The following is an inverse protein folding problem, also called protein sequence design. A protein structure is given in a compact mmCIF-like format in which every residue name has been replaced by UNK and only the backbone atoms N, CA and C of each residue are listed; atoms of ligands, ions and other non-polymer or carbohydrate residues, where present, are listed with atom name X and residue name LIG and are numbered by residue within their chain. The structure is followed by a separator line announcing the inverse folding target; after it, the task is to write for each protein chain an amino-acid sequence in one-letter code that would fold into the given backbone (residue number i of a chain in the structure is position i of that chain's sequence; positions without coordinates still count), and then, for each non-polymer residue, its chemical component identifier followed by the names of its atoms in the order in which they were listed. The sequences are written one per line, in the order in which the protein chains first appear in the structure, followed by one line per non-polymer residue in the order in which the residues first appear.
data_IF_054095322991
#
_entry.id   IF_054095322991
#
_cell.length_a   1.000
_cell.length_b   1.000
_cell.length_c   1.000
_cell.angle_alpha   90.00
_cell.angle_beta   90.00
_cell.angle_gamma   90.00
#
_symmetry.space_group_name_H-M   'P 1'
#
loop_
_entity.id
_entity.type
_entity.pdbx_description
1 polymer ?
#
# COMPACT_ATOMS: atom_id res chain seq x y z
N UNK A 1 4.32 4.64 30.81
CA UNK A 1 5.56 4.80 30.67
C UNK A 1 5.26 4.58 28.82
N UNK A 2 5.23 5.21 28.00
CA UNK A 2 5.62 4.78 26.60
C UNK A 2 6.38 4.16 25.82
N UNK A 3 6.15 2.81 25.42
CA UNK A 3 7.37 2.08 24.78
C UNK A 3 7.92 2.59 23.67
N UNK A 4 9.20 2.66 24.03
CA UNK A 4 10.11 3.27 23.00
C UNK A 4 10.05 2.14 21.49
N UNK A 5 10.24 0.97 21.86
CA UNK A 5 10.53 0.11 21.16
C UNK A 5 9.50 0.14 20.31
N UNK A 6 8.40 0.68 20.81
CA UNK A 6 6.88 0.17 20.20
C UNK A 6 7.27 1.57 18.67
N UNK A 7 7.43 2.61 19.45
CA UNK A 7 7.11 4.01 18.94
C UNK A 7 8.46 3.39 17.41
N UNK A 8 9.94 2.96 17.82
CA UNK A 8 10.65 2.69 16.81
C UNK A 8 10.12 2.02 15.63
N UNK A 9 9.62 0.66 15.94
CA UNK A 9 9.10 -0.22 15.17
C UNK A 9 7.69 0.88 13.83
N UNK A 10 7.04 1.62 14.67
CA UNK A 10 6.08 2.56 13.85
C UNK A 10 6.92 3.00 13.22
N UNK A 11 7.70 3.73 13.23
CA UNK A 11 8.70 5.02 12.48
C UNK A 11 9.03 3.79 11.42
N UNK A 12 9.90 2.97 11.94
CA UNK A 12 9.96 2.42 10.49
C UNK A 12 9.69 1.87 9.15
N UNK A 13 8.25 1.38 9.61
CA UNK A 13 7.38 1.18 8.78
C UNK A 13 6.79 2.65 8.07
N UNK A 14 6.36 3.37 8.71
CA UNK A 14 6.34 4.58 8.13
C UNK A 14 6.98 5.06 7.47
N UNK A 15 7.96 5.27 7.75
CA UNK A 15 9.27 5.71 6.86
C UNK A 15 9.75 4.57 5.24
N UNK A 16 9.36 3.30 5.70
CA UNK A 16 8.73 2.40 4.46
C UNK A 16 7.70 2.74 3.90
N UNK A 17 7.11 3.04 4.18
CA UNK A 17 5.55 3.78 3.53
C UNK A 17 5.48 4.67 2.37
N UNK A 18 6.80 5.83 3.21
CA UNK A 18 7.29 7.10 2.48
C UNK A 18 8.30 6.76 1.39
N UNK A 19 8.94 5.72 1.56
CA UNK A 19 10.53 5.61 0.66
C UNK A 19 10.22 4.21 -0.39
N UNK A 20 9.37 3.14 0.46
CA UNK A 20 9.62 1.93 -0.88
C UNK A 20 7.87 2.28 -1.32
N UNK A 21 7.07 2.07 -0.64
CA UNK A 21 5.64 1.77 -1.20
C UNK A 21 5.47 3.19 -1.97
N UNK A 22 5.28 4.18 -1.07
CA UNK A 22 4.50 5.74 -1.76
C UNK A 22 5.34 6.10 -3.07
N UNK A 23 6.42 5.50 -3.46
CA UNK A 23 7.08 6.15 -4.98
C UNK A 23 6.88 4.96 -5.85
N UNK A 24 6.24 3.65 -5.69
CA UNK A 24 6.43 2.95 -6.42
C UNK A 24 4.08 3.09 -6.42
N UNK A 25 3.69 3.13 -6.11
CA UNK A 25 1.59 3.15 -6.01
C UNK A 25 1.96 4.69 -6.52
N UNK A 26 1.95 5.90 -6.14
CA UNK A 26 1.47 6.97 -6.25
C UNK A 26 1.87 7.14 -7.81
N UNK A 27 3.17 6.41 -8.58
CA UNK A 27 2.92 7.08 -10.27
C UNK A 27 1.69 5.89 -11.09
N UNK A 28 1.66 5.48 -10.18
CA UNK A 28 0.74 4.35 -11.06
C UNK A 28 -1.41 4.99 -10.74
N UNK A 29 -1.12 5.38 -9.41
CA UNK A 29 -2.53 6.23 -9.26
C UNK A 29 -2.51 7.52 -10.07
N UNK A 30 -1.50 7.88 -10.35
CA UNK A 30 -1.63 9.46 -11.00
C UNK A 30 -1.70 8.74 -12.64
N UNK A 31 -1.33 7.86 -13.19
CA UNK A 31 -1.29 7.40 -14.71
C UNK A 31 -2.89 7.01 -15.17
N UNK A 32 -3.20 6.78 -13.92
CA UNK A 32 -5.15 6.54 -13.65
C UNK A 32 -6.03 7.31 -13.45
N UNK A 33 -5.88 7.78 -12.60
CA UNK A 33 -6.92 9.41 -12.32
C UNK A 33 -6.69 10.69 -12.90
N UNK A 34 -4.92 10.72 -12.40
CA UNK A 34 -4.54 12.47 -12.51
C UNK A 34 -4.57 12.25 -13.73
N UNK A 35 -3.64 12.25 -14.74
CA UNK A 35 -3.36 12.65 -15.79
C UNK A 35 -4.47 12.58 -17.08
N UNK A 36 -5.90 11.90 -17.08
CA UNK A 36 -6.72 11.93 -17.68
C UNK A 36 -7.70 13.25 -17.28
N UNK A 37 -7.51 13.52 -15.73
CA UNK A 37 -8.35 14.76 -15.42
C UNK A 37 -7.54 15.57 -15.53
N UNK A 38 -6.11 15.77 -16.12
CA UNK A 38 -5.62 17.02 -16.65
C UNK A 38 -5.17 16.82 -18.34
N UNK A 39 -6.09 16.00 -18.83
CA UNK A 39 -6.04 15.85 -20.52
C UNK A 39 -4.98 15.38 -21.08
N UNK A 40 -4.41 14.52 -20.10
CA UNK A 40 -2.93 14.02 -20.38
C UNK A 40 -3.25 12.35 -21.20
N UNK A 41 -2.53 12.15 -21.97
CA UNK A 41 -2.67 10.39 -21.85
C UNK A 41 -2.01 9.41 -21.15
N UNK A 42 -2.63 8.62 -20.61
CA UNK A 42 -1.92 7.64 -19.76
C UNK A 42 -0.96 6.86 -20.11
N UNK A 43 0.24 7.34 -19.86
CA UNK A 43 1.57 6.14 -20.02
C UNK A 43 1.52 4.38 -19.25
N UNK A 44 1.34 3.89 -20.06
CA UNK A 44 1.30 2.41 -19.82
C UNK A 44 2.76 2.31 -19.47
N UNK A 45 4.09 2.74 -20.03
CA UNK A 45 5.33 1.88 -19.91
C UNK A 45 5.42 2.72 -18.12
N UNK A 46 4.91 4.14 -17.39
CA UNK A 46 5.26 3.92 -16.34
C UNK A 46 4.54 3.06 -15.57
N UNK A 47 3.31 2.90 -15.73
CA UNK A 47 2.32 1.76 -15.11
C UNK A 47 3.26 0.75 -14.85
N UNK A 48 3.57 -0.16 -15.80
CA UNK A 48 4.01 -1.39 -15.77
C UNK A 48 5.72 -1.34 -15.26
N UNK A 49 6.49 -0.39 -15.32
CA UNK A 49 7.41 -0.38 -14.09
C UNK A 49 7.48 0.14 -13.11
N UNK A 50 6.27 0.93 -12.33
CA UNK A 50 5.79 0.64 -11.48
C UNK A 50 5.48 -0.33 -11.04
N UNK A 51 4.31 -1.38 -11.54
CA UNK A 51 3.72 -1.97 -11.14
C UNK A 51 5.07 -3.55 -10.67
N UNK A 52 6.11 -3.03 -10.95
CA UNK A 52 6.97 -4.34 -10.69
C UNK A 52 7.44 -4.06 -9.36
N UNK A 53 8.04 -2.84 -9.33
CA UNK A 53 8.44 -1.98 -8.12
C UNK A 53 7.89 -2.46 -7.02
N UNK A 54 6.36 -2.02 -7.07
CA UNK A 54 5.12 -2.51 -5.87
C UNK A 54 5.42 -3.94 -5.68
N UNK A 55 5.17 -4.49 -6.33
CA UNK A 55 4.89 -6.16 -6.10
C UNK A 55 6.35 -6.64 -5.27
N UNK A 56 7.35 -6.11 -5.95
CA UNK A 56 8.90 -6.20 -4.72
C UNK A 56 8.79 -5.95 -3.06
N UNK A 57 7.83 -4.61 -3.03
CA UNK A 57 7.56 -4.30 -2.11
C UNK A 57 6.46 -4.79 -1.21
N UNK A 58 5.57 -5.69 -1.80
CA UNK A 58 4.26 -6.28 -1.41
C UNK A 58 4.62 -7.74 -1.18
N UNK A 59 6.17 -8.37 -1.55
CA UNK A 59 6.36 -9.18 -1.20
C UNK A 59 6.87 -9.14 0.52
N UNK A 60 7.89 -8.19 0.10
CA UNK A 60 8.38 -7.49 2.04
C UNK A 60 7.53 -7.73 2.19
N UNK A 61 6.29 -7.23 2.54
CA UNK A 61 5.09 -7.11 3.13
C UNK A 61 4.35 -8.25 3.37
N UNK A 62 4.53 -9.38 2.48
CA UNK A 62 3.37 -10.21 2.78
C UNK A 62 4.49 -11.35 3.66
N UNK A 63 5.89 -11.14 3.45
CA UNK A 63 6.84 -11.35 4.51
C UNK A 63 6.52 -11.39 6.29
N UNK A 64 6.70 -10.05 6.39
CA UNK A 64 6.14 -9.24 7.60
C UNK A 64 4.57 -9.52 8.08
N UNK A 65 3.94 -9.67 7.70
CA UNK A 65 2.33 -9.60 7.66
C UNK A 65 2.35 -11.31 7.80
N UNK A 66 2.97 -12.20 7.40
CA UNK A 66 3.15 -13.55 7.94
C UNK A 66 3.50 -13.77 9.32
N UNK A 67 4.10 -13.03 10.03
CA UNK A 67 4.71 -12.61 11.01
C UNK A 67 3.92 -12.39 12.60
N UNK A 68 3.44 -10.86 11.50
CA UNK A 68 2.32 -9.93 12.30
C UNK A 68 0.91 -9.58 11.91
N UNK A 69 0.54 -9.04 12.58
CA UNK A 69 -1.33 -9.00 12.26
C UNK A 69 -1.08 -7.26 11.51
N UNK A 70 -0.27 -6.75 11.62
CA UNK A 70 -0.28 -5.24 10.77
C UNK A 70 1.31 -4.82 10.94
N UNK A 71 1.70 -4.15 10.38
CA UNK A 71 3.36 -3.60 9.83
C UNK A 71 4.02 -3.58 11.53
N UNK A 72 3.58 -2.90 12.48
CA UNK A 72 4.19 -2.47 12.73
C UNK A 72 4.78 -3.39 14.50
N UNK A 73 3.12 -4.52 14.36
CA UNK A 73 3.09 -5.74 15.11
C UNK A 73 1.63 -6.20 15.11
N UNK A 74 1.39 -6.63 16.13
CA UNK A 74 -0.43 -6.91 16.65
C UNK A 74 -1.38 -6.02 16.99
N UNK A 75 -1.24 -4.32 16.81
CA UNK A 75 -1.64 -3.59 16.67
C UNK A 75 -2.26 -2.73 15.40
N UNK A 76 -3.34 -2.32 15.02
CA UNK A 76 -3.37 -1.04 13.83
C UNK A 76 -2.34 0.36 14.24
N UNK A 77 -1.52 1.11 13.13
CA UNK A 77 -0.78 1.94 13.91
C UNK A 77 -0.76 3.13 12.61
N UNK A 78 -0.06 4.05 13.12
CA UNK A 78 0.09 5.65 11.83
C UNK A 78 1.22 4.85 10.73
N UNK A 79 1.69 3.54 10.78
CA UNK A 79 2.21 2.82 9.76
C UNK A 79 1.25 2.42 8.42
N UNK A 80 0.27 1.57 8.79
CA UNK A 80 -1.11 0.87 8.06
C UNK A 80 -1.80 2.14 7.96
N UNK A 81 -2.21 3.46 8.87
CA UNK A 81 -2.93 4.48 8.07
C UNK A 81 -2.70 5.29 7.27
N UNK A 82 -1.03 5.30 6.93
CA UNK A 82 -0.51 5.99 6.05
C UNK A 82 -0.90 5.08 4.22
N UNK A 83 -0.85 3.84 4.20
CA UNK A 83 -1.01 3.42 3.23
C UNK A 83 -2.02 3.65 2.32
N UNK A 84 -3.24 3.68 3.57
CA UNK A 84 -4.80 3.72 2.83
C UNK A 84 -5.11 4.46 1.58
N UNK A 85 -4.88 5.96 1.66
CA UNK A 85 -5.66 6.66 0.69
C UNK A 85 -5.04 6.07 -0.91
N UNK A 86 -3.61 6.06 -1.02
CA UNK A 86 -3.47 5.37 -2.29
C UNK A 86 -3.46 3.58 -2.73
N UNK A 87 -3.64 3.04 -1.30
CA UNK A 87 -3.94 1.75 -1.82
C UNK A 87 -5.42 1.58 -1.85
N UNK A 88 -6.59 2.22 -1.57
CA UNK A 88 -8.24 2.96 -1.94
C UNK A 88 -8.64 3.27 -3.49
N UNK A 89 -7.54 4.06 -3.81
CA UNK A 89 -7.49 4.61 -5.21
C UNK A 89 -6.99 3.13 -6.38
N UNK A 90 -5.62 2.72 -5.86
CA UNK A 90 -5.20 1.57 -6.50
C UNK A 90 -6.00 0.20 -6.84
N UNK A 91 -6.45 0.27 -5.75
CA UNK A 91 -7.70 -0.96 -5.76
C UNK A 91 -9.00 -0.77 -6.73
N UNK A 92 -9.07 0.60 -7.18
CA UNK A 92 -10.12 0.79 -8.17
C UNK A 92 -9.80 0.83 -9.83
N UNK A 93 -8.20 0.52 -9.87
CA UNK A 93 -7.37 0.18 -11.38
C UNK A 93 -7.61 -1.07 -12.10
N UNK A 94 -7.30 -1.59 -13.08
CA UNK A 94 -7.49 -2.96 -13.54
C UNK A 94 -6.03 -3.77 -12.63
N UNK A 95 -5.20 -2.87 -12.69
CA UNK A 95 -3.97 -3.89 -11.62
C UNK A 95 -4.62 -4.12 -10.32
N UNK A 96 -5.46 -4.07 -9.86
CA UNK A 96 -6.30 -4.13 -8.19
C UNK A 96 -5.66 -5.76 -7.92
N UNK A 97 -5.48 -6.38 -8.99
CA UNK A 97 -5.64 -8.23 -8.81
C UNK A 97 -4.00 -8.25 -8.35
N UNK A 98 -2.81 -7.69 -8.72
CA UNK A 98 -1.92 -7.24 -8.09
C UNK A 98 -1.62 -7.54 -6.46
N UNK A 99 -2.39 -6.53 -5.54
CA UNK A 99 -3.11 -6.65 -4.16
C UNK A 99 -4.11 -7.75 -3.80
N UNK A 100 -5.35 -7.59 -4.70
CA UNK A 100 -6.36 -8.55 -4.12
C UNK A 100 -6.08 -10.08 -4.32
N UNK A 101 -4.91 -10.86 -4.66
CA UNK A 101 -4.65 -12.17 -5.01
C UNK A 101 -3.61 -12.44 -4.02
N UNK A 102 -2.90 -11.61 -3.01
CA UNK A 102 -1.61 -12.34 -2.64
C UNK A 102 -2.65 -12.20 -0.81
N UNK A 103 -4.10 -12.00 -0.85
CA UNK A 103 -5.23 -12.70 0.26
C UNK A 103 -5.44 -11.52 1.55
N UNK A 104 -5.72 -12.00 2.22
CA UNK A 104 -6.79 -10.95 3.35
C UNK A 104 -6.05 -10.28 4.10
N UNK A 105 -4.85 -9.73 4.40
CA UNK A 105 -4.08 -8.92 5.47
C UNK A 105 -3.70 -7.70 4.66
N UNK A 106 -3.60 -7.86 3.39
CA UNK A 106 -3.12 -7.00 2.59
C UNK A 106 -3.12 -5.09 3.63
N UNK A 107 -2.96 -4.44 4.20
CA UNK A 107 -3.09 -3.24 5.04
C UNK A 107 -4.33 -3.06 5.83
N UNK A 108 -5.22 -3.47 5.01
CA UNK A 108 -6.49 -3.27 5.82
C UNK A 108 -6.98 -4.39 6.90
N UNK A 109 -6.72 -3.78 8.07
CA UNK A 109 -7.23 -5.08 9.05
C UNK A 109 -8.61 -5.27 9.06
N UNK A 110 -9.24 -6.67 9.59
CA UNK A 110 -10.80 -6.54 9.51
C UNK A 110 -11.94 -6.07 8.96
N UNK A 111 -12.09 -4.73 10.18
CA UNK A 111 -12.74 -4.07 10.02
C UNK A 111 -13.29 -3.17 8.50
N UNK A 112 -11.90 -2.52 7.77
CA UNK A 112 -11.85 -2.31 6.67
C UNK A 112 -12.08 -2.54 5.38
N UNK A 113 -11.61 -4.13 5.50
CA UNK A 113 -11.94 -5.14 3.95
C UNK A 113 -13.44 -5.50 3.80
N UNK A 114 -14.54 -4.88 4.72
CA UNK A 114 -15.83 -4.97 4.07
C UNK A 114 -16.32 -3.39 3.45
N UNK A 115 -15.57 -2.52 4.36
CA UNK A 115 -16.30 -1.22 3.13
C UNK A 115 -15.48 -0.74 1.72
N UNK A 116 -14.47 -1.46 1.80
CA UNK A 116 -14.50 -1.70 0.36
C UNK A 116 -14.55 -2.39 -0.69
N UNK A 117 -15.01 -3.19 -0.10
CA UNK A 117 -15.69 -4.31 -1.41
C UNK A 117 -17.37 -4.49 -1.63
N UNK A 118 -17.81 -3.19 -1.35
CA UNK A 118 -19.17 -2.76 -0.95
C UNK A 118 -18.67 -1.11 -1.80
#
# INVERSE_FOLDING_TARGET
MVNSLFLAIVKVWTEVESHQYNPAISPIVYQYFVAPQLGKITDQSVIDANLEKLEKVLDVYEERLSRTIYLAGDFYSLADLHHLPYTFYFMRTPSASLVHDRGPTFLLGPPLRKSLRE
#
